data_IF_593000652412
#
_entry.id   IF_593000652412
#
_cell.length_a   1.000
_cell.length_b   1.000
_cell.length_c   1.000
_cell.angle_alpha   90.00
_cell.angle_beta   90.00
_cell.angle_gamma   90.00
#
_symmetry.space_group_name_H-M   'P 1'
#
loop_
_entity.id
_entity.type
_entity.pdbx_description
1 polymer ?
#
# COMPACT_ATOMS: atom_id res chain seq x y z
N UNK A 1 33.56 -23.28 14.15
CA UNK A 1 34.42 -22.19 15.23
C UNK A 1 35.29 -21.19 14.41
N UNK A 2 35.45 -20.74 13.45
CA UNK A 2 35.96 -19.58 12.95
C UNK A 2 34.57 -18.72 12.79
N UNK A 3 33.62 -18.36 12.67
CA UNK A 3 31.93 -17.53 12.25
C UNK A 3 31.99 -17.21 13.51
N UNK A 4 32.41 -17.66 14.39
CA UNK A 4 31.92 -17.59 16.27
C UNK A 4 32.75 -16.48 16.32
N UNK A 5 34.04 -17.03 16.41
CA UNK A 5 35.23 -16.22 16.94
C UNK A 5 34.68 -14.51 16.55
N UNK A 6 35.01 -14.42 15.27
CA UNK A 6 34.53 -13.20 14.13
C UNK A 6 33.81 -12.72 14.58
N UNK A 7 32.57 -13.33 14.82
CA UNK A 7 31.31 -12.42 15.21
C UNK A 7 31.33 -12.12 16.94
N UNK A 8 32.00 -12.59 17.62
CA UNK A 8 32.32 -12.17 19.27
C UNK A 8 33.23 -10.84 18.91
N UNK A 9 34.20 -10.97 18.21
CA UNK A 9 35.26 -9.51 18.09
C UNK A 9 34.78 -8.48 17.70
N UNK A 10 33.37 -8.43 16.50
CA UNK A 10 32.93 -7.45 15.63
C UNK A 10 32.04 -6.67 16.74
N UNK A 11 31.02 -7.68 17.49
CA UNK A 11 30.22 -7.10 18.37
C UNK A 11 30.67 -6.48 20.26
N UNK A 12 32.05 -7.20 20.12
CA UNK A 12 32.74 -6.19 21.12
C UNK A 12 33.56 -5.01 20.80
N UNK A 13 33.91 -5.32 19.44
CA UNK A 13 34.19 -3.74 19.08
C UNK A 13 33.62 -3.04 18.84
N UNK A 14 32.43 -3.10 18.37
CA UNK A 14 31.12 -2.16 17.86
C UNK A 14 30.78 -1.83 19.77
N UNK A 15 30.54 -2.62 20.18
CA UNK A 15 29.81 -2.46 21.79
C UNK A 15 31.18 -1.19 22.94
N UNK A 16 32.74 -1.61 22.32
CA UNK A 16 33.33 -0.56 22.82
C UNK A 16 33.84 0.78 21.85
N UNK A 17 32.85 1.33 20.80
CA UNK A 17 32.97 2.20 19.78
C UNK A 17 31.57 2.85 19.63
N UNK A 18 30.78 2.26 20.56
CA UNK A 18 29.29 2.90 20.69
C UNK A 18 28.79 3.44 19.16
N UNK A 19 29.21 2.21 18.04
CA UNK A 19 28.74 1.67 17.26
C UNK A 19 27.99 0.49 16.70
N UNK A 20 27.51 -0.22 17.97
CA UNK A 20 26.48 -1.80 18.00
C UNK A 20 26.15 -2.25 16.84
N UNK A 21 25.27 -0.60 16.74
CA UNK A 21 23.96 -0.96 16.14
C UNK A 21 24.12 -0.84 14.60
N UNK A 22 25.31 -0.51 13.99
CA UNK A 22 26.32 -0.71 13.39
C UNK A 22 26.68 -2.16 12.66
N UNK A 23 27.21 -3.01 13.55
CA UNK A 23 27.59 -3.96 13.43
C UNK A 23 26.59 -4.55 13.47
N UNK A 24 25.55 -4.73 14.14
CA UNK A 24 24.81 -5.62 14.33
C UNK A 24 23.29 -5.53 13.13
N UNK A 25 23.67 -4.35 12.18
CA UNK A 25 22.90 -4.01 11.14
C UNK A 25 23.86 -5.07 9.87
N UNK A 26 25.24 -4.49 9.91
CA UNK A 26 25.93 -5.64 8.91
C UNK A 26 26.13 -7.36 9.39
N UNK A 27 25.88 -7.71 10.40
CA UNK A 27 26.26 -9.03 10.62
C UNK A 27 24.55 -9.39 9.59
N UNK A 28 23.76 -9.42 10.58
CA UNK A 28 22.03 -9.07 9.59
C UNK A 28 22.18 -9.38 8.37
N UNK A 29 22.71 -8.23 7.84
CA UNK A 29 22.93 -8.43 6.62
C UNK A 29 23.83 -9.91 5.19
N UNK A 30 24.74 -9.54 6.11
CA UNK A 30 25.24 -11.24 5.67
C UNK A 30 24.69 -12.76 6.28
N UNK A 31 24.31 -12.91 7.30
CA UNK A 31 23.77 -13.43 7.77
C UNK A 31 22.55 -14.16 6.47
N UNK A 32 21.64 -12.82 6.09
CA UNK A 32 20.46 -12.58 5.12
C UNK A 32 21.15 -13.47 3.38
N UNK A 33 22.40 -12.44 3.57
CA UNK A 33 23.35 -12.55 2.27
C UNK A 33 23.55 -14.22 1.72
N UNK A 34 23.86 -15.42 3.30
CA UNK A 34 24.61 -16.82 3.56
C UNK A 34 23.22 -17.25 3.46
N UNK A 35 21.75 -16.95 3.36
CA UNK A 35 20.71 -17.75 3.33
C UNK A 35 20.37 -17.93 4.90
N UNK A 36 21.10 -17.98 6.03
CA UNK A 36 20.75 -18.39 7.55
C UNK A 36 20.34 -17.90 8.10
N UNK A 37 19.48 -16.51 8.02
CA UNK A 37 18.41 -15.51 8.05
C UNK A 37 17.62 -15.40 6.38
N UNK A 38 16.14 -15.41 7.03
CA UNK A 38 15.26 -15.21 6.04
C UNK A 38 15.37 -14.46 5.41
N UNK A 39 15.23 -14.13 4.01
CA UNK A 39 14.54 -12.61 3.48
C UNK A 39 13.90 -11.84 3.97
N UNK A 40 14.55 -10.22 3.90
CA UNK A 40 13.37 -9.51 4.77
C UNK A 40 11.90 -9.21 3.74
N UNK A 41 11.20 -9.96 4.67
CA UNK A 41 9.54 -10.35 4.24
C UNK A 41 8.68 -9.00 4.15
N UNK A 42 8.29 -7.91 3.10
CA UNK A 42 7.60 -7.18 2.91
C UNK A 42 6.69 -7.45 3.09
N UNK A 43 5.48 -7.09 4.12
CA UNK A 43 4.38 -7.00 4.93
C UNK A 43 3.43 -6.06 4.86
N UNK A 44 2.55 -6.19 3.84
CA UNK A 44 1.52 -5.10 3.53
C UNK A 44 0.51 -5.42 4.25
N UNK A 45 -0.42 -3.84 4.27
CA UNK A 45 -1.47 -3.71 4.73
C UNK A 45 -2.31 -2.93 3.58
N UNK A 46 -3.97 -3.61 3.44
CA UNK A 46 -4.38 -3.04 2.44
C UNK A 46 -5.59 -2.26 3.25
N UNK A 47 -5.93 -1.05 2.93
CA UNK A 47 -7.34 0.18 3.59
C UNK A 47 -8.66 0.07 2.21
N UNK A 48 -9.11 -0.70 2.50
CA UNK A 48 -10.13 -0.64 1.70
C UNK A 48 -11.67 -0.26 2.53
N UNK A 49 -12.45 -0.04 1.92
CA UNK A 49 -14.15 0.66 2.42
C UNK A 49 -15.28 0.15 1.38
N UNK A 50 -15.00 -0.89 0.67
CA UNK A 50 -15.92 -1.26 -0.39
C UNK A 50 -15.92 -2.66 -0.87
N UNK A 51 -16.27 -2.68 -2.08
CA UNK A 51 -16.21 -4.34 -2.63
C UNK A 51 -14.89 -4.94 -2.72
N UNK A 52 -13.73 -4.22 -2.87
CA UNK A 52 -12.46 -4.61 -3.02
C UNK A 52 -11.66 -5.49 -3.67
N UNK A 53 -12.26 -5.28 -5.27
CA UNK A 53 -12.10 -5.92 -6.31
C UNK A 53 -10.16 -5.85 -6.58
N UNK A 54 -9.93 -4.33 -6.54
CA UNK A 54 -8.30 -4.02 -6.17
C UNK A 54 -7.89 -5.07 -5.23
N UNK A 55 -8.54 -5.28 -4.03
CA UNK A 55 -7.90 -5.76 -2.79
C UNK A 55 -7.58 -7.32 -3.33
N UNK A 56 -8.20 -8.01 -3.90
CA UNK A 56 -8.49 -9.37 -4.49
C UNK A 56 -7.59 -9.31 -5.85
N UNK A 57 -7.30 -8.66 -6.20
CA UNK A 57 -6.11 -8.66 -7.34
C UNK A 57 -4.80 -8.61 -6.98
N UNK A 58 -4.43 -7.68 -5.43
CA UNK A 58 -3.20 -7.57 -5.04
C UNK A 58 -3.07 -9.30 -4.14
N UNK A 59 -3.92 -9.24 -3.32
CA UNK A 59 -3.90 -10.52 -3.03
C UNK A 59 -3.41 -12.18 -3.61
N UNK A 60 -4.18 -12.05 -4.96
CA UNK A 60 -3.90 -13.21 -6.26
C UNK A 60 -2.34 -13.10 -6.33
N UNK A 61 -2.11 -11.82 -6.65
CA UNK A 61 -0.86 -11.65 -7.36
C UNK A 61 0.41 -11.92 -6.35
N UNK A 62 -0.15 -11.73 -4.30
CA UNK A 62 1.27 -11.89 -3.18
C UNK A 62 0.91 -13.60 -2.94
N UNK A 63 -0.10 -14.20 -4.03
CA UNK A 63 -0.48 -15.11 -2.78
C UNK A 63 0.66 -16.56 -2.57
N UNK A 64 1.83 -16.31 -3.46
CA UNK A 64 2.70 -17.15 -3.43
C UNK A 64 4.26 -16.67 -3.30
N UNK A 65 4.19 -15.36 -3.34
CA UNK A 65 5.11 -14.94 -3.49
C UNK A 65 6.44 -14.88 -2.83
N UNK A 66 7.58 -15.08 -3.02
CA UNK A 66 8.42 -15.57 -1.62
C UNK A 66 9.08 -14.29 -0.43
N UNK A 67 8.50 -13.13 -0.91
CA UNK A 67 8.60 -12.12 0.03
C UNK A 67 8.50 -10.83 0.17
N UNK A 68 7.25 -11.08 -0.43
CA UNK A 68 5.91 -10.02 -0.21
C UNK A 68 4.74 -10.73 0.06
N UNK A 69 4.03 -10.45 1.32
CA UNK A 69 3.06 -10.92 1.69
C UNK A 69 1.92 -9.88 2.50
N UNK A 70 0.65 -10.01 1.82
CA UNK A 70 -0.59 -9.10 2.42
C UNK A 70 -0.61 -9.72 3.50
N UNK A 71 -0.79 -9.11 4.87
CA UNK A 71 -0.74 -9.90 6.38
C UNK A 71 -1.96 -8.58 6.89
N UNK A 72 -2.73 -8.18 6.37
CA UNK A 72 -4.02 -7.38 7.07
C UNK A 72 -4.96 -7.20 6.27
N UNK A 73 -5.98 -6.57 6.20
CA UNK A 73 -6.90 -5.80 5.44
C UNK A 73 -7.35 -4.88 6.51
N UNK A 74 -7.37 -3.76 5.98
CA UNK A 74 -8.05 -2.76 6.94
C UNK A 74 -9.56 -1.86 6.68
N UNK A 75 -10.38 -1.74 6.94
CA UNK A 75 -11.70 -1.54 6.59
C UNK A 75 -12.32 -0.72 7.63
N UNK A 76 -12.87 0.18 7.29
CA UNK A 76 -13.77 1.29 7.51
C UNK A 76 -15.63 0.91 8.08
N UNK A 77 -15.60 -0.19 7.10
CA UNK A 77 -17.37 -0.27 6.93
C UNK A 77 -17.69 -1.64 7.39
N UNK A 78 -18.54 -1.93 8.18
CA UNK A 78 -18.77 -3.37 8.59
C UNK A 78 -19.47 -3.62 6.79
N UNK A 79 -19.77 -5.00 6.87
CA UNK A 79 -20.08 -5.56 6.05
C UNK A 79 -19.65 -5.63 4.44
N UNK A 80 -18.88 -4.88 4.26
CA UNK A 80 -17.58 -4.44 3.45
C UNK A 80 -17.18 -5.90 2.35
N UNK A 81 -17.23 -5.89 1.38
CA UNK A 81 -16.74 -7.17 0.63
C UNK A 81 -15.66 -7.11 0.63
N UNK A 82 -14.88 -6.60 0.51
CA UNK A 82 -13.56 -6.19 1.35
C UNK A 82 -13.11 -7.58 2.15
N UNK A 83 -14.13 -7.74 3.38
CA UNK A 83 -13.60 -8.67 4.40
C UNK A 83 -14.12 -9.98 4.23
N UNK A 84 -14.84 -10.28 3.37
CA UNK A 84 -15.07 -11.84 2.76
C UNK A 84 -14.01 -11.97 1.81
N UNK A 85 -13.68 -11.29 0.75
CA UNK A 85 -12.18 -11.26 0.16
C UNK A 85 -11.36 -12.14 1.32
N UNK A 86 -11.26 -11.35 2.72
CA UNK A 86 -9.96 -11.47 3.40
C UNK A 86 -10.13 -13.02 4.10
N UNK A 87 -11.69 -12.85 4.50
CA UNK A 87 -12.30 -14.24 4.93
C UNK A 87 -11.58 -15.31 4.15
N UNK A 88 -12.06 -15.35 2.62
CA UNK A 88 -11.85 -16.83 2.33
C UNK A 88 -10.69 -17.18 1.63
N UNK A 89 -9.49 -15.49 1.81
CA UNK A 89 -7.69 -16.08 1.84
C UNK A 89 -6.78 -16.15 2.76
N UNK A 90 -7.43 -16.29 4.31
CA UNK A 90 -7.20 -16.47 5.17
C UNK A 90 -6.88 -15.02 5.62
N UNK A 91 -6.81 -14.20 5.84
CA UNK A 91 -6.23 -12.72 5.61
C UNK A 91 -6.93 -12.22 6.88
N UNK A 92 -6.26 -11.87 8.06
CA UNK A 92 -6.87 -11.49 9.49
C UNK A 92 -7.72 -10.13 8.48
N UNK A 93 -8.75 -9.22 9.63
CA UNK A 93 -9.02 -7.69 9.34
C UNK A 93 -8.72 -7.14 10.25
N UNK A 94 -9.41 -5.77 10.31
CA UNK A 94 -9.22 -5.05 11.37
C UNK A 94 -10.17 -3.75 11.05
N UNK A 95 -10.91 -4.30 11.92
CA UNK A 95 -12.06 -2.79 11.49
C UNK A 95 -11.98 -1.87 12.32
N UNK A 96 -11.79 -0.58 11.68
CA UNK A 96 -11.15 0.78 12.52
C UNK A 96 -12.60 1.29 12.68
N UNK A 97 -12.43 2.49 13.68
CA UNK A 97 -13.80 3.71 13.91
C UNK A 97 -12.80 4.88 13.49
N UNK A 98 -14.10 5.61 13.16
CA UNK A 98 -13.79 7.10 12.37
C UNK A 98 -13.19 7.88 13.17
N UNK A 99 -13.08 8.01 14.93
CA UNK A 99 -12.59 8.93 15.72
C UNK A 99 -11.06 8.57 16.24
N UNK A 100 -11.40 7.44 16.34
CA UNK A 100 -9.91 6.64 16.76
C UNK A 100 -8.73 6.69 15.63
N UNK A 101 -9.48 6.64 14.42
CA UNK A 101 -8.29 6.65 13.53
C UNK A 101 -8.37 8.21 12.34
N UNK A 102 -8.94 9.08 12.72
CA UNK A 102 -9.01 10.19 12.41
C UNK A 102 -8.05 11.11 13.60
N UNK A 103 -8.05 11.11 14.42
CA UNK A 103 -8.14 11.91 15.65
C UNK A 103 -6.97 11.73 16.99
N UNK A 104 -6.87 9.90 17.17
CA UNK A 104 -6.16 9.04 17.51
C UNK A 104 -4.81 8.35 17.48
N UNK A 105 -4.43 7.50 17.40
CA UNK A 105 -3.24 6.94 17.17
C UNK A 105 -3.23 6.42 15.75
N UNK A 106 -4.14 6.12 14.95
CA UNK A 106 -4.56 5.55 13.35
C UNK A 106 -4.54 4.45 13.48
N UNK A 107 -4.77 3.61 14.84
CA UNK A 107 -4.43 2.21 14.77
C UNK A 107 -2.68 1.87 14.32
N UNK A 108 -2.03 2.36 14.69
CA UNK A 108 -0.63 2.71 14.75
C UNK A 108 0.18 1.06 15.64
N UNK A 109 -0.78 1.36 16.25
CA UNK A 109 0.05 0.41 17.67
C UNK A 109 0.26 -1.33 17.10
N UNK A 110 -1.54 -1.62 16.18
CA UNK A 110 -2.22 -3.00 15.90
C UNK A 110 -0.83 -2.70 14.32
N UNK A 111 -0.79 -2.19 14.32
CA UNK A 111 -0.03 -2.31 12.38
C UNK A 111 1.53 -2.46 12.57
N UNK A 112 2.18 -1.68 13.91
CA UNK A 112 3.63 -2.37 14.02
C UNK A 112 3.31 -3.30 15.01
N UNK A 113 2.62 -4.15 15.74
CA UNK A 113 2.23 -5.17 16.41
C UNK A 113 2.36 -6.26 15.35
N UNK A 114 1.95 -6.21 14.22
CA UNK A 114 1.85 -7.39 12.88
C UNK A 114 3.08 -6.99 12.38
N UNK A 115 3.70 -6.04 12.03
CA UNK A 115 5.28 -5.72 11.83
C UNK A 115 4.97 -5.37 9.91
N UNK A 116 3.39 -4.80 9.73
CA UNK A 116 3.41 -4.31 8.89
C UNK A 116 3.92 -3.14 8.34
N UNK A 117 5.00 -2.99 7.23
CA UNK A 117 5.95 -2.36 6.77
C UNK A 117 5.44 -1.45 6.00
N UNK A 118 4.28 -1.39 4.68
CA UNK A 118 3.98 -0.65 3.64
C UNK A 118 2.02 -0.75 3.73
N UNK A 119 1.84 0.18 3.13
CA UNK A 119 0.41 0.35 3.16
C UNK A 119 0.07 0.54 1.80
N UNK A 120 -1.04 -0.18 1.46
CA UNK A 120 -1.46 0.21 0.34
C UNK A 120 -3.22 0.54 0.15
N UNK A 121 -3.68 1.70 -0.33
CA UNK A 121 -5.07 2.54 -0.38
C UNK A 121 -5.71 1.55 -1.76
N UNK A 122 -6.69 0.74 -0.97
CA UNK A 122 -7.37 0.72 -2.38
C UNK A 122 -8.70 0.56 -2.49
N UNK A 123 -8.98 1.78 -2.72
CA UNK A 123 -10.25 1.60 -2.43
C UNK A 123 -10.73 2.42 -1.04
N UNK A 124 -10.13 3.20 -0.38
CA UNK A 124 -9.80 3.51 0.98
C UNK A 124 -10.69 5.53 1.16
N UNK A 125 -11.84 5.37 1.71
CA UNK A 125 -12.88 6.68 1.39
C UNK A 125 -12.10 7.89 2.53
N UNK A 126 -11.20 7.37 3.43
CA UNK A 126 -10.68 8.54 5.06
C UNK A 126 -9.57 8.80 4.75
N UNK A 127 -9.58 10.36 4.96
CA UNK A 127 -8.41 10.91 4.74
C UNK A 127 -7.03 9.98 5.99
N UNK A 128 -6.02 9.92 5.26
CA UNK A 128 -4.77 9.10 6.50
C UNK A 128 -4.39 9.89 7.13
N UNK A 129 -4.10 9.94 8.56
CA UNK A 129 -4.02 10.87 9.88
C UNK A 129 -3.00 11.00 9.36
N UNK A 130 -2.35 12.53 9.65
CA UNK A 130 -1.01 12.48 10.24
C UNK A 130 0.14 11.54 11.57
N UNK A 131 -0.93 10.68 12.40
CA UNK A 131 -0.12 9.98 12.60
C UNK A 131 0.40 8.83 11.72
N UNK A 132 -0.12 8.50 10.71
CA UNK A 132 -0.13 6.81 10.21
C UNK A 132 0.88 7.70 9.01
N UNK A 133 1.00 8.66 8.43
CA UNK A 133 1.79 9.38 7.53
C UNK A 133 3.03 9.32 7.79
N UNK A 134 3.61 10.08 9.59
CA UNK A 134 4.72 10.02 10.13
C UNK A 134 5.31 8.60 10.67
N UNK A 135 4.29 7.65 11.16
CA UNK A 135 4.64 5.79 10.93
C UNK A 135 5.50 5.11 10.14
N UNK A 136 4.90 6.05 8.83
CA UNK A 136 4.77 5.56 7.50
C UNK A 136 5.26 6.48 6.50
N UNK A 137 6.54 7.08 6.74
CA UNK A 137 7.08 7.84 5.62
C UNK A 137 7.58 7.29 4.31
N UNK A 138 6.89 7.38 3.69
CA UNK A 138 7.18 7.06 1.63
C UNK A 138 6.73 5.35 1.58
N UNK A 139 6.16 5.32 2.72
CA UNK A 139 5.94 3.58 2.88
C UNK A 139 3.82 3.84 2.68
N UNK A 140 3.57 4.84 2.34
CA UNK A 140 2.22 4.92 1.83
C UNK A 140 1.56 4.95 0.29
N UNK A 141 0.78 4.13 -0.57
CA UNK A 141 0.63 4.63 -1.56
C UNK A 141 -1.06 4.37 -1.98
N UNK A 142 -1.66 4.90 -2.76
CA UNK A 142 -2.90 4.96 -2.80
C UNK A 142 -2.83 5.29 -4.64
N UNK A 143 -3.85 4.30 -5.22
CA UNK A 143 -4.26 4.36 -6.48
C UNK A 143 -5.96 5.19 -6.18
N UNK A 144 -5.40 6.08 -7.49
CA UNK A 144 -6.48 7.04 -7.40
C UNK A 144 -7.15 7.28 -9.34
N UNK A 145 -8.72 7.32 -9.61
CA UNK A 145 -8.97 6.85 -10.81
C UNK A 145 -9.03 8.12 -11.62
N UNK A 146 -7.99 9.21 -11.54
CA UNK A 146 -8.17 10.31 -12.85
C UNK A 146 -6.08 10.30 -12.99
N UNK A 147 -5.91 11.27 -13.85
CA UNK A 147 -4.53 11.88 -14.40
C UNK A 147 -4.55 13.15 -13.57
N UNK A 148 -4.20 12.49 -12.46
CA UNK A 148 -3.47 13.46 -11.61
C UNK A 148 -2.70 14.37 -12.00
N UNK A 149 -2.80 15.97 -11.48
CA UNK A 149 -3.62 16.40 -10.21
C UNK A 149 -5.15 16.45 -11.00
N UNK A 150 -5.83 16.45 -12.11
CA UNK A 150 -6.61 16.19 -13.00
C UNK A 150 -7.47 15.69 -11.88
N UNK A 151 -8.71 16.16 -11.50
CA UNK A 151 -9.77 15.09 -10.92
C UNK A 151 -9.08 14.78 -9.42
N UNK A 152 -8.12 15.28 -8.91
CA UNK A 152 -7.88 14.47 -7.55
C UNK A 152 -8.43 15.27 -6.74
N UNK A 153 -7.55 15.17 -5.26
CA UNK A 153 -8.66 16.20 -4.04
C UNK A 153 -10.05 15.70 -3.11
N UNK A 154 -10.07 16.49 -2.08
CA UNK A 154 -11.68 16.50 -1.64
C UNK A 154 -12.68 16.41 -1.98
N UNK A 155 -13.28 15.25 -2.25
CA UNK A 155 -14.99 14.81 -3.03
C UNK A 155 -14.71 13.81 -3.89
N UNK A 156 -13.10 13.82 -4.41
CA UNK A 156 -13.03 13.21 -5.96
C UNK A 156 -12.40 11.78 -5.60
N UNK A 157 -13.41 10.92 -4.99
CA UNK A 157 -13.96 9.69 -5.08
C UNK A 157 -14.78 8.55 -5.93
N UNK A 158 -14.61 7.54 -5.95
CA UNK A 158 -15.24 6.45 -6.86
C UNK A 158 -15.98 6.81 -7.74
N UNK A 159 -17.22 6.64 -8.00
CA UNK A 159 -18.28 7.07 -9.14
C UNK A 159 -17.66 9.10 -9.54
N UNK A 160 -17.57 9.69 -8.57
CA UNK A 160 -17.84 11.14 -8.53
C UNK A 160 -16.60 11.35 -9.56
N UNK A 161 -15.56 10.43 -9.70
CA UNK A 161 -14.36 11.17 -10.69
C UNK A 161 -14.61 10.88 -12.16
N UNK A 162 -15.44 9.65 -12.23
CA UNK A 162 -15.82 9.25 -13.30
C UNK A 162 -16.67 10.10 -14.23
N UNK A 163 -17.53 10.50 -13.41
CA UNK A 163 -18.78 11.79 -13.74
C UNK A 163 -18.42 12.87 -14.03
N UNK A 164 -16.84 13.18 -13.05
CA UNK A 164 -16.39 14.63 -13.17
C UNK A 164 -15.99 14.70 -15.11
N UNK A 165 -15.18 13.97 -15.24
CA UNK A 165 -14.44 13.12 -16.33
C UNK A 165 -15.23 13.33 -17.34
N UNK A 166 -16.36 12.92 -17.44
CA UNK A 166 -17.52 12.45 -18.53
C UNK A 166 -18.50 13.69 -18.94
N UNK A 167 -18.69 14.60 -17.86
CA UNK A 167 -19.26 15.85 -17.53
C UNK A 167 -18.38 17.08 -18.25
N UNK A 168 -16.84 16.93 -18.00
CA UNK A 168 -16.07 17.89 -18.80
C UNK A 168 -15.97 17.35 -19.94
N UNK A 169 -16.59 16.41 -20.43
CA UNK A 169 -15.96 16.33 -22.33
C UNK A 169 -15.10 15.84 -22.81
N UNK A 170 -13.74 14.73 -21.26
CA UNK A 170 -12.60 14.73 -21.53
C UNK A 170 -12.70 13.36 -22.39
N UNK A 171 -11.29 13.56 -23.25
CA UNK A 171 -11.25 12.48 -24.57
C UNK A 171 -10.28 11.31 -24.09
N UNK A 172 -10.00 11.59 -22.78
CA UNK A 172 -8.65 10.58 -22.29
C UNK A 172 -8.70 10.67 -21.19
N UNK A 173 -8.31 9.57 -20.34
CA UNK A 173 -9.05 9.82 -18.51
C UNK A 173 -7.78 8.20 -18.09
N UNK A 174 -7.52 7.73 -16.74
CA UNK A 174 -6.31 6.56 -16.25
C UNK A 174 -6.85 6.70 -14.76
N UNK A 175 -5.78 5.99 -14.67
CA UNK A 175 -5.24 5.64 -13.27
C UNK A 175 -4.00 6.16 -12.89
N UNK A 176 -3.50 7.40 -11.91
CA UNK A 176 -2.44 7.45 -10.90
C UNK A 176 -2.30 6.45 -9.62
N UNK A 177 -0.98 6.08 -9.73
CA UNK A 177 -0.70 5.37 -8.63
C UNK A 177 0.31 6.47 -8.12
N UNK A 178 0.15 7.17 -6.44
CA UNK A 178 1.42 8.13 -5.78
C UNK A 178 1.19 7.81 -4.36
N UNK A 179 2.31 8.43 -3.67
CA UNK A 179 2.70 8.37 -1.87
C UNK A 179 1.05 8.88 -1.90
N UNK A 180 0.74 8.60 -0.41
CA UNK A 180 0.46 9.77 -0.06
C UNK A 180 1.18 10.45 0.87
N UNK A 181 0.14 11.47 1.38
CA UNK A 181 0.64 13.01 2.02
C UNK A 181 -0.25 13.20 2.68
N UNK A 182 0.44 14.61 3.55
CA UNK A 182 -1.02 15.30 4.25
C UNK A 182 -2.22 15.64 3.81
N UNK A 183 -1.85 16.17 2.00
CA UNK A 183 -3.07 16.55 1.15
C UNK A 183 -3.65 15.88 0.05
N UNK A 184 -4.45 15.37 0.01
CA UNK A 184 -5.42 15.08 -0.84
C UNK A 184 -5.12 14.84 -2.24
N UNK A 185 -4.18 13.64 -2.93
CA UNK A 185 -3.54 13.42 -4.05
C UNK A 185 -3.01 14.16 -4.71
N UNK A 186 -2.01 14.81 -3.57
CA UNK A 186 -0.82 15.65 -4.11
C UNK A 186 0.47 14.56 -3.67
N UNK A 187 0.67 14.18 -3.44
CA UNK A 187 1.74 13.10 -3.02
C UNK A 187 2.46 12.99 -4.21
N UNK A 188 3.83 12.30 -4.68
CA UNK A 188 4.55 11.91 -5.37
C UNK A 188 4.16 10.93 -6.55
N UNK A 189 3.98 11.33 -7.73
CA UNK A 189 3.31 10.48 -8.69
C UNK A 189 4.08 9.19 -8.79
N UNK A 190 4.09 8.19 -8.97
CA UNK A 190 4.68 6.70 -8.98
C UNK A 190 4.34 6.28 -10.52
N UNK A 191 3.41 6.57 -11.04
CA UNK A 191 2.94 5.55 -12.52
C UNK A 191 1.59 5.95 -12.46
N UNK A 192 1.53 6.49 -13.69
CA UNK A 192 0.08 6.65 -14.74
C UNK A 192 0.19 5.54 -15.47
N UNK A 193 -1.21 5.36 -16.12
CA UNK A 193 -1.83 4.43 -17.09
C UNK A 193 -2.94 5.02 -17.66
N UNK A 194 -2.97 5.54 -19.15
CA UNK A 194 -4.25 5.88 -19.40
C UNK A 194 -5.31 5.11 -20.66
N UNK A 195 -6.18 5.84 -20.81
CA UNK A 195 -7.56 4.76 -21.34
C UNK A 195 -8.66 5.95 -22.09
N UNK A 196 -8.48 5.70 -23.73
CA UNK A 196 -9.75 6.48 -24.46
C UNK A 196 -10.85 6.22 -24.00
N UNK A 197 -11.29 7.87 -23.73
CA UNK A 197 -12.85 8.11 -23.79
C UNK A 197 -13.39 8.13 -25.35
N UNK A 198 -14.31 7.48 -25.55
CA UNK A 198 -15.02 7.32 -27.09
C UNK A 198 -16.27 8.40 -27.11
N UNK A 199 -16.84 8.27 -28.08
CA UNK A 199 -18.04 8.43 -28.38
C UNK A 199 -18.92 7.59 -27.55
N UNK A 200 -20.32 8.06 -27.13
CA UNK A 200 -21.42 7.44 -26.84
C UNK A 200 -20.77 6.07 -24.92
N UNK A 201 -19.21 6.85 -24.36
CA UNK A 201 -19.26 5.86 -23.14
C UNK A 201 -19.70 7.39 -21.97
N UNK A 202 -20.45 6.51 -20.71
CA UNK A 202 -20.92 7.48 -19.50
C UNK A 202 -19.72 6.41 -18.60
N UNK A 203 -20.30 7.45 -17.25
CA UNK A 203 -19.25 7.26 -15.82
C UNK A 203 -19.29 5.86 -16.08
N UNK A 204 -20.21 4.70 -16.00
CA UNK A 204 -20.14 3.51 -15.74
C UNK A 204 -18.95 2.84 -16.73
N UNK A 205 -19.58 3.30 -18.01
CA UNK A 205 -18.81 2.75 -18.69
C UNK A 205 -17.16 2.63 -19.10
N UNK A 206 -16.78 4.33 -18.28
CA UNK A 206 -15.41 4.69 -17.87
C UNK A 206 -14.99 4.08 -16.45
N UNK A 207 -15.98 3.64 -15.68
CA UNK A 207 -15.15 3.12 -14.26
C UNK A 207 -14.93 1.77 -14.93
N UNK A 208 -15.13 0.81 -15.69
CA UNK A 208 -15.15 -0.76 -16.22
C UNK A 208 -13.68 -0.55 -17.13
N UNK A 209 -13.58 0.49 -17.66
CA UNK A 209 -12.10 0.87 -18.11
C UNK A 209 -11.15 0.80 -17.14
N UNK A 210 -11.07 2.20 -16.75
CA UNK A 210 -10.27 2.40 -15.32
C UNK A 210 -10.37 0.90 -14.51
N UNK A 211 -11.19 0.30 -14.02
CA UNK A 211 -11.11 -0.65 -13.29
C UNK A 211 -10.01 -1.79 -13.74
N UNK A 212 -10.21 -1.91 -14.93
CA UNK A 212 -9.06 -2.88 -15.85
C UNK A 212 -7.85 -2.44 -15.84
N UNK A 213 -7.54 -1.23 -16.08
CA UNK A 213 -6.50 -0.29 -15.81
C UNK A 213 -5.43 -0.51 -14.30
N UNK A 214 -6.64 -0.55 -13.40
CA UNK A 214 -5.98 -0.87 -11.80
C UNK A 214 -5.85 -2.03 -11.64
N UNK A 215 -6.24 -3.00 -12.02
CA UNK A 215 -6.13 -4.80 -11.73
C UNK A 215 -5.01 -5.13 -12.67
N UNK A 216 -4.61 -4.40 -13.74
CA UNK A 216 -3.29 -4.65 -14.40
C UNK A 216 -2.42 -3.83 -13.92
N UNK A 217 -1.73 -2.90 -13.73
CA UNK A 217 -1.28 -2.38 -12.45
C UNK A 217 -0.91 -2.19 -11.46
N UNK A 218 -1.73 -2.08 -10.74
CA UNK A 218 -1.43 -1.84 -8.95
C UNK A 218 -0.93 -2.78 -8.79
N UNK A 219 -1.16 -4.22 -8.82
CA UNK A 219 -0.22 -5.22 -7.98
C UNK A 219 1.31 -4.91 -8.58
N UNK A 220 1.47 -4.57 -10.21
CA UNK A 220 2.84 -5.11 -10.51
C UNK A 220 3.59 -3.67 -9.95
N UNK A 221 2.97 -2.67 -10.07
CA UNK A 221 3.48 -1.22 -9.47
C UNK A 221 3.81 -1.55 -8.15
N UNK A 222 2.89 -2.20 -7.17
CA UNK A 222 3.43 -2.63 -5.50
C UNK A 222 4.83 -3.48 -5.35
N UNK A 223 4.83 -4.26 -6.54
CA UNK A 223 5.92 -5.03 -6.36
C UNK A 223 7.04 -4.95 -6.63
N UNK A 224 7.27 -4.01 -8.07
CA UNK A 224 8.18 -3.14 -8.57
C UNK A 224 8.59 -1.78 -7.33
N UNK A 225 8.01 -1.67 -6.60
CA UNK A 225 8.57 -0.86 -5.31
C UNK A 225 9.42 -1.45 -4.18
N UNK A 226 8.65 -2.65 -3.92
CA UNK A 226 9.60 -3.63 -2.92
C UNK A 226 10.27 -4.34 -2.88
N UNK A 227 10.76 -4.41 -4.30
CA UNK A 227 11.84 -5.89 -4.47
C UNK A 227 12.95 -4.96 -5.05
N UNK A 228 13.15 -3.67 -4.74
CA UNK A 228 14.52 -3.03 -5.05
C UNK A 228 15.81 -3.31 -4.36
#
# INVERSE_FOLDING_TARGET
>A
MLLIGYQALLLAYGALLGQWAFFWKYEQKLLRKLGILPKNTQKLAIFASGAGSNAAKIIAHFKNHPTIKVVLIVCNKPGAGVLQIASENGIPTLLIEKDRFAKGDGYCPELLQIGVNFVVLAGFLWKIPQTLINAYPNQIINIHPALLPKYGGKGMYGAKVHEAVIAAGEKESGITIHYVNEHYDEGATIFQATCSIHQGDDADSLAHKIHGLEHQHFPLVIERLLVK
#
